data_IF_558387267773
#
_entry.id   IF_558387267773
#
_cell.length_a   1.000
_cell.length_b   1.000
_cell.length_c   1.000
_cell.angle_alpha   90.00
_cell.angle_beta   90.00
_cell.angle_gamma   90.00
#
_symmetry.space_group_name_H-M   'P 1'
#
loop_
_entity.id
_entity.type
_entity.pdbx_description
1 polymer ?
#
# COMPACT_ATOMS: atom_id res chain seq x y z
N UNK A 1 17.08 -39.83 15.95
CA UNK A 1 16.37 -38.98 14.20
C UNK A 1 15.17 -38.36 14.28
N UNK A 2 14.13 -38.78 15.10
CA UNK A 2 12.78 -38.01 15.27
C UNK A 2 12.61 -37.26 15.70
N UNK A 3 13.51 -36.70 17.19
CA UNK A 3 13.74 -35.26 17.45
C UNK A 3 14.04 -34.18 16.81
N UNK A 4 15.37 -34.84 15.92
CA UNK A 4 15.20 -33.71 14.71
C UNK A 4 14.72 -33.19 13.59
N UNK A 5 13.63 -34.16 13.67
CA UNK A 5 12.40 -34.22 12.15
C UNK A 5 11.38 -33.32 13.17
N UNK A 6 11.31 -33.88 14.34
CA UNK A 6 10.21 -33.17 14.82
C UNK A 6 10.92 -31.23 15.64
N UNK A 7 11.61 -30.97 15.63
CA UNK A 7 12.40 -29.99 15.81
C UNK A 7 12.47 -29.48 14.54
N UNK A 8 13.28 -29.57 13.81
CA UNK A 8 12.85 -29.03 12.27
C UNK A 8 10.92 -28.51 11.95
N UNK A 9 10.67 -29.45 12.14
CA UNK A 9 8.81 -29.16 11.67
C UNK A 9 8.42 -27.71 12.30
N UNK A 10 8.94 -27.95 13.77
CA UNK A 10 8.19 -26.58 14.68
C UNK A 10 8.66 -25.54 14.46
N UNK A 11 10.36 -25.48 14.11
CA UNK A 11 10.37 -24.13 13.08
C UNK A 11 10.08 -23.68 11.92
N UNK A 12 9.60 -24.61 11.20
CA UNK A 12 9.05 -24.49 10.09
C UNK A 12 7.54 -23.67 10.31
N UNK A 13 6.66 -24.17 11.26
CA UNK A 13 5.49 -23.57 11.58
C UNK A 13 5.74 -22.42 12.39
N UNK A 14 6.92 -21.74 12.94
CA UNK A 14 6.84 -20.45 13.98
C UNK A 14 6.63 -19.15 13.10
N UNK A 15 7.07 -19.50 11.42
CA UNK A 15 6.78 -18.12 10.57
C UNK A 15 5.14 -17.76 10.54
N UNK A 16 4.17 -18.49 11.06
CA UNK A 16 2.83 -18.41 10.34
C UNK A 16 2.49 -17.04 11.73
N UNK A 17 3.11 -16.38 12.31
CA UNK A 17 3.05 -15.51 13.41
C UNK A 17 3.44 -14.24 12.60
N UNK A 18 2.45 -12.86 12.78
CA UNK A 18 2.84 -11.64 12.14
C UNK A 18 2.90 -11.47 10.98
N UNK A 19 1.50 -11.37 10.29
CA UNK A 19 0.66 -10.40 9.61
C UNK A 19 0.23 -9.18 10.47
N UNK A 20 1.33 -7.77 10.63
CA UNK A 20 0.90 -6.57 11.40
C UNK A 20 -0.09 -6.33 10.76
N UNK A 21 -1.34 -5.92 11.15
CA UNK A 21 -2.63 -5.27 10.69
C UNK A 21 -2.20 -3.86 9.85
N UNK A 22 -2.53 -3.70 8.71
CA UNK A 22 -2.14 -2.56 8.48
C UNK A 22 -2.43 -1.13 9.29
N UNK A 23 -1.77 -0.64 9.84
CA UNK A 23 -1.81 0.71 10.32
C UNK A 23 -2.26 1.56 9.44
N UNK A 24 -2.68 1.33 7.98
CA UNK A 24 -3.06 2.11 7.54
C UNK A 24 -3.93 2.03 7.03
N UNK A 25 -5.26 2.56 7.01
CA UNK A 25 -6.61 2.04 6.41
C UNK A 25 -7.07 2.80 4.62
N UNK A 26 -6.85 1.91 3.71
CA UNK A 26 -6.96 2.49 2.42
C UNK A 26 -8.55 2.10 1.97
N UNK A 27 -8.84 3.45 1.13
CA UNK A 27 -10.41 3.19 0.52
C UNK A 27 -10.36 3.98 -0.70
N UNK A 28 -10.92 3.76 -1.64
CA UNK A 28 -11.73 3.91 -2.84
C UNK A 28 -12.26 5.55 -2.16
N UNK A 29 -12.06 6.80 -3.01
CA UNK A 29 -12.33 7.96 -3.21
C UNK A 29 -13.26 8.91 -4.43
N UNK A 30 -14.15 8.86 -5.16
CA UNK A 30 -14.33 9.66 -5.78
C UNK A 30 -14.39 11.24 -5.82
N UNK A 31 -14.22 12.27 -6.15
CA UNK A 31 -14.56 13.60 -6.41
C UNK A 31 -15.34 14.48 -7.73
N UNK A 32 -16.49 15.03 -7.06
CA UNK A 32 -17.33 15.23 -8.58
C UNK A 32 -16.70 17.23 -8.49
N UNK A 33 -15.90 17.14 -9.70
CA UNK A 33 -15.21 18.43 -9.63
C UNK A 33 -16.83 19.28 -10.87
N UNK A 34 -17.75 18.98 -11.20
CA UNK A 34 -18.76 19.23 -12.29
C UNK A 34 -18.31 19.56 -13.49
N UNK A 35 -17.15 19.37 -13.46
CA UNK A 35 -16.59 18.70 -15.08
C UNK A 35 -16.01 17.21 -15.15
N UNK A 36 -16.44 16.41 -14.36
CA UNK A 36 -15.70 15.39 -14.14
C UNK A 36 -15.71 14.67 -12.84
N UNK A 37 -15.68 13.39 -12.95
CA UNK A 37 -15.64 12.57 -11.80
C UNK A 37 -13.85 12.18 -11.21
N UNK A 38 -13.21 12.29 -10.56
CA UNK A 38 -11.70 12.24 -10.06
C UNK A 38 -11.95 11.37 -9.09
N UNK A 39 -11.17 10.00 -9.36
CA UNK A 39 -11.06 8.98 -8.93
C UNK A 39 -9.88 9.27 -8.34
N UNK A 40 -9.88 8.27 -7.12
CA UNK A 40 -8.25 8.26 -5.72
C UNK A 40 -8.28 7.51 -5.14
N UNK A 41 -7.46 7.43 -4.01
CA UNK A 41 -7.50 6.53 -3.07
C UNK A 41 -6.86 7.29 -1.85
N UNK A 42 -7.97 7.11 -0.35
CA UNK A 42 -7.49 7.26 0.54
C UNK A 42 -6.59 6.63 1.48
N UNK A 43 -5.30 7.39 1.86
CA UNK A 43 -4.90 6.73 3.27
C UNK A 43 -5.04 7.29 4.17
N UNK A 44 -5.29 6.55 5.12
CA UNK A 44 -5.82 7.47 6.88
C UNK A 44 -4.89 6.32 7.55
N UNK A 45 -3.61 7.02 7.84
CA UNK A 45 -3.15 5.89 9.67
C UNK A 45 -3.72 5.87 10.54
N UNK A 46 -4.36 5.11 11.69
CA UNK A 46 -4.59 5.27 12.77
C UNK A 46 -3.77 5.84 13.64
N UNK A 47 -4.79 7.40 14.36
CA UNK A 47 -4.04 8.14 14.54
C UNK A 47 -5.40 9.14 15.51
N UNK A 48 -4.73 9.30 16.78
CA UNK A 48 -6.05 9.91 17.67
C UNK A 48 -5.51 11.47 17.76
N UNK A 49 -5.10 11.82 17.08
CA UNK A 49 -4.14 13.53 16.74
C UNK A 49 -4.37 13.86 15.20
N UNK A 50 -4.66 15.05 15.01
CA UNK A 50 -4.02 15.37 13.65
C UNK A 50 -2.94 14.90 13.15
N UNK A 51 -2.86 14.72 11.79
CA UNK A 51 -2.01 14.52 11.02
C UNK A 51 -1.64 14.89 9.77
N UNK A 52 -0.32 15.31 9.58
CA UNK A 52 0.46 15.73 8.22
C UNK A 52 -0.76 15.43 7.13
N UNK A 53 -1.42 16.12 5.95
CA UNK A 53 -1.82 15.96 4.84
C UNK A 53 -1.21 15.78 3.20
N UNK A 54 -0.73 15.08 2.77
CA UNK A 54 0.12 14.96 1.43
C UNK A 54 -1.33 14.29 0.50
N UNK A 55 -0.92 15.64 -0.79
CA UNK A 55 -2.10 14.86 -2.02
C UNK A 55 -0.89 14.73 -2.92
N UNK A 56 -0.73 13.56 -3.50
CA UNK A 56 -0.04 12.79 -4.34
C UNK A 56 -0.71 12.85 -5.90
N UNK A 57 -0.04 13.18 -7.02
CA UNK A 57 -0.76 13.46 -8.13
C UNK A 57 0.05 12.28 -9.17
N UNK A 58 -0.66 12.04 -10.16
CA UNK A 58 -0.29 10.83 -11.02
C UNK A 58 0.98 11.67 -11.93
N UNK A 59 2.20 11.37 -12.50
CA UNK A 59 2.69 12.35 -13.68
C UNK A 59 1.96 12.72 -15.12
N UNK A 60 2.28 12.73 -15.99
CA UNK A 60 1.52 13.34 -17.17
C UNK A 60 1.48 11.67 -18.05
N UNK A 61 0.91 11.89 -18.77
CA UNK A 61 0.83 10.76 -20.30
C UNK A 61 0.37 9.39 -19.75
N UNK A 62 0.78 8.06 -20.51
CA UNK A 62 0.18 7.69 -19.36
C UNK A 62 0.36 6.58 -18.80
N UNK A 63 0.81 7.12 -16.93
CA UNK A 63 1.18 7.31 -15.67
C UNK A 63 0.14 7.03 -15.62
N UNK A 64 0.20 5.46 -14.53
CA UNK A 64 -1.31 5.34 -13.53
C UNK A 64 -1.04 5.74 -11.70
N UNK A 65 -1.78 6.36 -10.87
CA UNK A 65 -1.34 6.37 -9.84
C UNK A 65 0.07 5.55 -9.05
N UNK A 66 0.12 4.58 -9.12
CA UNK A 66 1.21 3.86 -8.55
C UNK A 66 3.03 4.50 -9.30
N UNK A 67 2.59 4.94 -10.07
CA UNK A 67 3.94 5.76 -10.47
C UNK A 67 4.17 4.98 -11.56
N UNK A 68 3.26 4.10 -12.66
CA UNK A 68 3.80 3.24 -13.43
C UNK A 68 3.50 3.45 -14.95
N UNK A 69 4.18 3.50 -15.73
CA UNK A 69 3.79 4.18 -17.18
C UNK A 69 3.88 3.15 -18.08
N UNK A 70 2.78 2.72 -19.46
CA UNK A 70 2.91 1.80 -20.13
C UNK A 70 3.90 1.07 -20.94
N UNK A 71 4.34 3.22 -21.56
CA UNK A 71 5.56 2.71 -22.06
C UNK A 71 7.01 3.21 -21.21
N UNK A 72 7.01 3.12 -19.95
CA UNK A 72 7.99 3.37 -19.13
C UNK A 72 8.25 2.36 -18.07
N UNK A 73 9.10 2.72 -17.13
CA UNK A 73 9.01 2.09 -15.76
C UNK A 73 8.08 1.39 -15.15
N UNK A 74 7.99 0.35 -14.68
CA UNK A 74 7.24 -0.37 -14.01
C UNK A 74 7.65 -0.14 -12.13
N UNK A 75 7.83 0.28 -11.55
CA UNK A 75 8.84 0.69 -10.38
C UNK A 75 7.86 1.26 -8.88
N UNK A 76 6.82 1.10 -9.07
CA UNK A 76 5.40 1.93 -7.71
C UNK A 76 6.22 2.95 -6.90
N UNK A 77 6.71 3.85 -7.92
CA UNK A 77 7.47 5.20 -7.32
C UNK A 77 6.49 5.50 -5.96
N UNK A 78 5.53 6.39 -6.77
CA UNK A 78 4.38 6.69 -5.94
C UNK A 78 3.86 6.06 -4.81
N UNK A 79 3.41 4.90 -5.51
CA UNK A 79 2.45 4.08 -4.41
C UNK A 79 3.61 3.49 -2.91
N UNK A 80 4.81 3.22 -3.38
CA UNK A 80 5.68 3.42 -1.98
C UNK A 80 6.24 4.65 -1.54
N UNK A 81 6.00 5.80 -1.90
CA UNK A 81 6.17 7.09 -1.38
C UNK A 81 5.09 7.66 -0.43
N UNK A 82 3.44 6.75 -0.81
CA UNK A 82 2.35 6.56 0.00
C UNK A 82 2.36 5.69 0.82
N UNK A 83 3.19 5.07 0.79
CA UNK A 83 3.15 3.47 1.86
C UNK A 83 4.26 4.08 3.21
N UNK A 84 5.27 5.09 3.06
CA UNK A 84 6.10 5.13 4.13
C UNK A 84 5.79 5.21 5.07
#
# INVERSE_FOLDING_TARGET
MMLRVLLLTLTLFSSLGFAASPVVLQRPISLDTGSGELFGSLLLPKSDKPVPVVLIIAGSGPTDRNGNSADGARNDSLKRLAWV
#
